data_IF_429047326803
#
_entry.id   IF_429047326803
#
_cell.length_a   1.000
_cell.length_b   1.000
_cell.length_c   1.000
_cell.angle_alpha   90.00
_cell.angle_beta   90.00
_cell.angle_gamma   90.00
#
_symmetry.space_group_name_H-M   'P 1'
#
loop_
_entity.id
_entity.type
_entity.pdbx_description
1 polymer ?
#
# COMPACT_ATOMS: atom_id res chain seq x y z
N UNK A 1 -91.78 -2.49 31.01
CA UNK A 1 -89.84 -1.66 31.05
C UNK A 1 -89.31 -2.86 31.31
N UNK A 2 -88.39 -3.04 30.36
CA UNK A 2 -87.19 -3.82 30.13
C UNK A 2 -86.28 -4.18 29.13
N UNK A 3 -85.35 -3.96 28.46
CA UNK A 3 -84.83 -3.67 27.28
C UNK A 3 -83.92 -4.64 26.97
N UNK A 4 -83.87 -3.90 25.18
CA UNK A 4 -82.65 -4.81 24.42
C UNK A 4 -82.53 -6.41 23.98
N UNK A 5 -82.84 -6.74 22.54
CA UNK A 5 -81.75 -7.27 21.77
C UNK A 5 -81.45 -6.77 20.47
N UNK A 6 -80.46 -7.48 20.48
CA UNK A 6 -79.43 -6.77 18.81
C UNK A 6 -79.60 -8.15 18.23
N UNK A 7 -79.66 -7.58 16.89
CA UNK A 7 -80.04 -8.62 15.67
C UNK A 7 -79.19 -7.79 14.35
N UNK A 8 -77.89 -8.33 13.79
CA UNK A 8 -77.05 -8.15 12.32
C UNK A 8 -77.79 -7.50 11.56
N UNK A 9 -77.56 -7.05 10.14
CA UNK A 9 -77.64 -7.54 9.01
C UNK A 9 -76.40 -7.12 8.25
N UNK A 10 -75.07 -8.06 7.98
CA UNK A 10 -74.43 -8.04 6.81
C UNK A 10 -73.81 -6.59 5.53
N UNK A 11 -73.06 -6.64 5.57
CA UNK A 11 -72.58 -5.60 4.46
C UNK A 11 -71.73 -6.65 3.86
N UNK A 12 -71.53 -6.91 2.28
CA UNK A 12 -71.17 -7.57 1.55
C UNK A 12 -70.00 -6.66 1.29
N UNK A 13 -68.86 -7.25 1.34
CA UNK A 13 -67.73 -6.98 0.62
C UNK A 13 -67.50 -7.40 -0.29
N UNK A 14 -66.59 -6.34 -1.60
CA UNK A 14 -66.20 -7.10 -3.15
C UNK A 14 -65.19 -8.27 -2.94
N UNK A 15 -64.96 -8.49 -4.09
CA UNK A 15 -64.60 -9.60 -4.26
C UNK A 15 -62.88 -9.14 -4.10
N UNK A 16 -61.73 -9.56 -3.12
CA UNK A 16 -60.51 -9.51 -3.32
C UNK A 16 -59.25 -9.39 -4.60
N UNK A 17 -58.96 -8.80 -5.23
CA UNK A 17 -58.14 -8.74 -6.34
C UNK A 17 -56.92 -9.66 -5.37
N UNK A 18 -56.55 -10.59 -6.29
CA UNK A 18 -55.45 -11.57 -6.30
C UNK A 18 -54.10 -10.96 -7.04
N UNK A 19 -53.44 -9.92 -6.27
CA UNK A 19 -52.03 -9.32 -7.07
C UNK A 19 -51.44 -10.55 -7.49
N UNK A 20 -50.90 -10.85 -8.79
CA UNK A 20 -50.13 -11.92 -9.10
C UNK A 20 -48.45 -11.26 -8.63
N UNK A 21 -47.76 -12.21 -7.87
CA UNK A 21 -46.65 -12.05 -7.14
C UNK A 21 -45.29 -11.86 -8.11
N UNK A 22 -44.27 -10.88 -7.78
CA UNK A 22 -44.01 -10.14 -9.06
C UNK A 22 -42.91 -11.16 -9.37
N UNK A 23 -42.72 -11.60 -10.34
CA UNK A 23 -41.05 -12.40 -10.97
C UNK A 23 -39.97 -12.72 -10.09
N UNK A 24 -39.60 -13.41 -9.52
CA UNK A 24 -38.46 -13.64 -8.48
C UNK A 24 -37.18 -12.55 -9.35
N UNK A 25 -36.74 -11.95 -9.21
CA UNK A 25 -35.50 -10.67 -9.71
C UNK A 25 -34.59 -12.13 -9.66
N UNK A 26 -34.02 -12.43 -11.52
CA UNK A 26 -32.94 -13.41 -11.68
C UNK A 26 -32.16 -13.07 -10.89
N UNK A 27 -31.58 -13.94 -10.27
CA UNK A 27 -30.16 -14.07 -9.40
C UNK A 27 -28.82 -13.44 -10.20
N UNK A 28 -28.76 -12.70 -9.88
CA UNK A 28 -27.53 -11.56 -10.60
C UNK A 28 -26.01 -12.64 -10.24
N UNK A 29 -25.32 -13.52 -10.85
CA UNK A 29 -24.58 -13.95 -10.68
C UNK A 29 -22.98 -13.01 -10.27
N UNK A 30 -22.84 -13.10 -9.28
CA UNK A 30 -22.07 -12.33 -8.44
C UNK A 30 -20.71 -12.99 -8.68
N UNK A 31 -19.91 -12.23 -9.55
CA UNK A 31 -18.85 -12.42 -10.45
C UNK A 31 -17.66 -12.44 -8.97
N UNK A 32 -17.03 -13.17 -8.41
CA UNK A 32 -16.16 -12.65 -7.57
C UNK A 32 -15.23 -11.54 -7.70
N UNK A 33 -15.58 -10.65 -6.57
CA UNK A 33 -14.05 -9.69 -6.67
C UNK A 33 -12.61 -10.26 -6.87
N UNK A 34 -11.88 -9.92 -7.57
CA UNK A 34 -10.75 -10.64 -7.65
C UNK A 34 -9.60 -10.49 -6.06
N UNK A 35 -9.39 -11.29 -5.42
CA UNK A 35 -8.82 -11.01 -3.89
C UNK A 35 -7.34 -10.96 -4.38
N UNK A 36 -6.90 -9.79 -4.38
CA UNK A 36 -5.36 -9.22 -5.27
C UNK A 36 -4.54 -10.23 -3.57
N UNK A 37 -4.14 -11.39 -4.02
CA UNK A 37 -3.39 -12.55 -3.51
C UNK A 37 -1.94 -11.94 -3.91
N UNK A 38 -1.74 -10.94 -3.53
CA UNK A 38 0.33 -10.52 -4.09
C UNK A 38 0.65 -10.20 -2.48
N UNK A 39 0.81 -11.30 -1.45
CA UNK A 39 2.26 -10.91 -0.60
C UNK A 39 3.03 -10.19 -1.47
N UNK A 40 2.58 -9.02 -1.34
CA UNK A 40 3.71 -8.34 -1.98
C UNK A 40 5.26 -8.48 -0.98
N UNK A 41 6.16 -8.98 -1.53
CA UNK A 41 7.37 -9.23 -0.92
C UNK A 41 7.97 -7.58 -0.07
N UNK A 42 8.03 -7.57 1.14
CA UNK A 42 8.20 -7.32 3.03
C UNK A 42 9.62 -6.42 1.72
N UNK A 43 9.41 -4.57 1.78
CA UNK A 43 10.40 -3.98 1.35
C UNK A 43 11.49 -4.41 2.42
N UNK A 44 12.34 -4.48 1.74
CA UNK A 44 14.30 -4.88 2.36
C UNK A 44 14.11 -2.97 3.40
N UNK A 45 14.15 -3.31 4.86
CA UNK A 45 14.77 -2.15 5.20
C UNK A 45 16.54 -2.50 5.11
N UNK A 46 16.87 -1.55 5.27
CA UNK A 46 18.59 -0.63 5.48
C UNK A 46 18.81 -0.11 6.74
N UNK A 47 19.85 -0.46 7.31
CA UNK A 47 20.37 0.53 8.47
C UNK A 47 22.16 1.03 8.08
N UNK A 48 22.40 2.33 8.28
CA UNK A 48 23.65 2.71 7.75
C UNK A 48 24.02 2.37 9.07
N UNK A 49 25.41 1.82 8.95
CA UNK A 49 26.88 1.64 10.22
C UNK A 49 27.44 2.82 10.59
N UNK A 50 27.90 3.36 10.01
CA UNK A 50 28.20 5.42 10.28
C UNK A 50 29.48 4.94 9.55
N UNK A 51 29.97 4.56 8.78
CA UNK A 51 31.34 4.37 8.72
C UNK A 51 31.35 4.95 6.87
N UNK A 52 31.54 6.23 6.66
CA UNK A 52 31.91 6.71 5.24
C UNK A 52 33.41 6.34 4.95
N UNK A 53 33.33 6.02 3.50
CA UNK A 53 34.41 5.26 3.14
C UNK A 53 35.23 6.37 2.32
N UNK A 54 36.67 6.68 2.41
CA UNK A 54 37.65 7.66 1.40
C UNK A 54 37.23 7.30 0.19
N UNK A 55 37.14 8.39 -0.79
CA UNK A 55 36.70 8.97 -2.09
C UNK A 55 37.51 7.42 -2.99
N UNK A 56 38.29 7.11 -2.43
CA UNK A 56 39.33 6.11 -3.39
C UNK A 56 38.88 5.02 -3.62
N UNK A 57 38.36 4.47 -4.90
CA UNK A 57 38.59 3.20 -4.95
C UNK A 57 36.80 2.98 -5.00
N UNK A 58 35.68 3.92 -4.92
CA UNK A 58 34.16 4.24 -4.91
C UNK A 58 34.11 4.59 -5.84
N UNK A 59 32.98 4.33 -7.07
CA UNK A 59 32.48 4.75 -8.04
C UNK A 59 31.75 6.11 -7.62
N UNK A 60 31.25 7.20 -8.66
CA UNK A 60 30.72 8.71 -7.86
C UNK A 60 29.26 8.54 -7.21
N UNK A 61 28.66 7.44 -8.51
CA UNK A 61 27.18 7.02 -7.85
C UNK A 61 27.05 5.87 -6.34
N UNK A 62 27.86 5.55 -6.14
CA UNK A 62 27.95 4.60 -4.87
C UNK A 62 27.94 5.76 -3.65
N UNK A 63 29.38 6.37 -4.01
CA UNK A 63 29.61 7.91 -2.90
C UNK A 63 28.83 8.51 -2.83
N UNK A 64 27.60 8.87 -4.05
CA UNK A 64 26.77 9.43 -3.47
C UNK A 64 25.60 8.86 -2.94
N UNK A 65 25.51 7.98 -2.70
CA UNK A 65 24.16 6.94 -1.92
C UNK A 65 24.57 6.98 -0.89
N UNK A 66 25.95 7.40 -0.40
CA UNK A 66 26.52 7.17 1.23
C UNK A 66 26.64 8.17 1.85
N UNK A 67 26.91 9.61 0.87
CA UNK A 67 27.02 10.68 0.90
C UNK A 67 25.60 11.73 1.32
N UNK A 68 24.39 10.74 0.54
CA UNK A 68 22.92 11.06 0.93
C UNK A 68 22.26 10.50 2.21
N UNK A 69 22.74 9.72 2.91
CA UNK A 69 22.45 8.66 4.01
C UNK A 69 23.18 9.24 5.31
N UNK A 70 24.60 10.05 5.29
CA UNK A 70 24.86 11.06 6.02
C UNK A 70 24.59 12.25 6.36
N UNK A 71 24.05 13.18 5.39
CA UNK A 71 24.36 14.45 5.28
C UNK A 71 22.36 14.04 5.47
N UNK A 72 21.79 13.35 5.26
CA UNK A 72 20.42 13.28 5.47
C UNK A 72 19.87 13.49 7.18
N UNK A 73 18.96 14.66 6.74
CA UNK A 73 18.37 14.93 8.15
C UNK A 73 17.63 13.79 9.11
N UNK A 74 17.42 13.38 10.01
CA UNK A 74 16.54 12.37 10.61
C UNK A 74 15.19 12.70 10.26
N UNK A 75 14.61 13.95 9.47
CA UNK A 75 13.16 14.47 9.12
C UNK A 75 12.87 13.93 8.20
N UNK A 76 14.12 13.32 6.77
CA UNK A 76 13.72 13.23 5.90
C UNK A 76 13.99 11.76 5.17
N UNK A 77 15.28 10.95 6.05
CA UNK A 77 15.67 9.71 6.09
C UNK A 77 16.29 9.29 7.45
N UNK A 78 15.39 8.40 8.68
CA UNK A 78 16.10 7.78 9.24
C UNK A 78 17.30 6.66 8.51
N UNK A 79 18.27 6.86 9.32
CA UNK A 79 19.61 6.36 8.84
C UNK A 79 19.96 5.37 9.40
N UNK A 80 18.86 4.47 10.71
CA UNK A 80 18.88 3.92 11.52
C UNK A 80 17.59 2.56 10.42
N UNK A 81 16.66 3.37 9.70
CA UNK A 81 15.88 2.47 9.05
C UNK A 81 15.33 2.82 7.95
N UNK A 82 15.39 2.84 6.93
CA UNK A 82 15.28 3.38 5.03
C UNK A 82 15.12 2.43 4.80
N UNK A 83 14.02 2.62 3.35
CA UNK A 83 14.37 1.78 2.34
C UNK A 83 14.81 2.36 1.16
N UNK A 84 15.13 0.82 0.35
CA UNK A 84 15.95 1.48 -0.55
C UNK A 84 15.26 2.55 -2.16
N UNK A 85 14.01 2.73 -2.17
CA UNK A 85 13.37 4.04 -3.07
C UNK A 85 13.44 4.97 -2.20
N UNK A 86 13.36 5.42 -0.81
CA UNK A 86 13.40 6.82 0.00
C UNK A 86 15.15 7.04 -0.24
N UNK A 87 15.72 6.17 0.04
CA UNK A 87 17.11 7.13 -0.16
C UNK A 87 17.37 7.25 -1.40
N UNK A 88 17.29 6.99 -2.59
CA UNK A 88 17.77 7.13 -3.83
C UNK A 88 16.42 8.27 -4.25
N UNK A 89 15.03 8.37 -4.36
CA UNK A 89 14.39 9.56 -4.41
C UNK A 89 14.90 10.73 -3.63
N UNK A 90 15.57 10.80 -2.46
CA UNK A 90 16.31 11.81 -1.88
C UNK A 90 17.75 12.44 -2.53
N UNK A 91 18.36 10.60 -2.94
CA UNK A 91 19.36 11.24 -3.47
C UNK A 91 19.12 12.26 -5.20
N UNK A 92 18.08 11.74 -5.81
CA UNK A 92 18.08 12.51 -7.14
C UNK A 92 17.38 13.91 -6.62
N UNK A 93 16.64 13.97 -5.50
CA UNK A 93 15.95 15.18 -4.99
C UNK A 93 17.03 15.93 -4.48
N UNK A 94 18.13 15.62 -4.17
CA UNK A 94 19.44 16.49 -3.30
C UNK A 94 20.60 16.93 -4.57
N UNK A 95 19.97 15.89 -5.73
CA UNK A 95 21.09 16.24 -7.01
C UNK A 95 22.58 15.75 -6.91
N UNK A 96 22.74 14.88 -5.75
CA UNK A 96 23.61 14.03 -5.43
C UNK A 96 24.19 13.17 -6.76
N UNK A 97 22.77 12.06 -7.24
CA UNK A 97 22.64 11.24 -7.75
C UNK A 97 21.72 11.69 -8.88
N UNK A 98 22.85 11.93 -10.34
CA UNK A 98 22.24 12.07 -11.96
C UNK A 98 21.77 10.99 -12.91
N UNK A 99 20.96 10.46 -13.06
CA UNK A 99 20.83 8.90 -14.06
C UNK A 99 19.55 8.95 -15.29
N UNK A 100 20.21 8.79 -16.35
CA UNK A 100 19.10 8.73 -17.34
C UNK A 100 18.54 7.17 -17.07
N UNK A 101 19.06 6.45 -16.16
CA UNK A 101 17.68 4.92 -15.98
C UNK A 101 17.33 5.15 -14.94
N UNK A 102 16.19 4.09 -14.56
CA UNK A 102 16.09 4.08 -13.09
C UNK A 102 17.20 3.99 -11.83
N UNK A 103 16.99 5.22 -11.09
CA UNK A 103 17.74 5.36 -10.13
C UNK A 103 17.85 4.40 -9.38
N UNK A 104 16.78 3.74 -9.12
CA UNK A 104 16.61 1.95 -7.87
C UNK A 104 17.60 1.09 -8.46
N UNK A 105 17.87 1.17 -10.07
CA UNK A 105 18.79 0.14 -10.26
C UNK A 105 19.95 0.32 -9.70
N UNK A 106 20.48 1.65 -9.68
CA UNK A 106 21.87 2.24 -9.05
C UNK A 106 22.06 1.53 -7.74
N UNK A 107 21.19 1.54 -6.93
CA UNK A 107 21.29 1.20 -5.36
C UNK A 107 20.84 -0.70 -5.36
N UNK A 108 20.58 -1.30 -6.30
CA UNK A 108 20.44 -2.34 -6.58
C UNK A 108 21.51 -3.44 -7.30
N UNK A 109 22.43 -2.46 -7.96
CA UNK A 109 23.79 -2.92 -8.37
C UNK A 109 24.98 -2.56 -7.42
N UNK A 110 24.67 -1.99 -6.38
CA UNK A 110 25.84 -1.58 -5.31
C UNK A 110 25.49 -2.39 -4.07
N UNK A 111 24.25 -2.80 -4.12
CA UNK A 111 23.29 -3.30 -3.01
C UNK A 111 24.53 -4.35 -2.16
N UNK A 112 25.03 -5.50 -2.40
CA UNK A 112 25.43 -6.72 -2.21
C UNK A 112 27.03 -6.10 -1.32
N UNK A 113 27.90 -4.97 -2.41
CA UNK A 113 29.13 -4.42 -1.85
C UNK A 113 29.02 -3.48 -0.63
N UNK A 114 27.68 -2.73 -1.03
CA UNK A 114 27.75 -2.30 0.46
C UNK A 114 27.41 -2.82 1.37
N UNK A 115 26.57 -3.47 1.77
CA UNK A 115 26.57 -4.81 2.69
C UNK A 115 27.86 -5.61 2.77
N UNK A 116 28.03 -6.21 2.01
CA UNK A 116 29.66 -6.76 2.20
C UNK A 116 30.66 -5.70 2.74
N UNK A 117 31.19 -4.91 2.11
CA UNK A 117 31.65 -3.95 2.98
C UNK A 117 31.16 -2.97 4.94
N UNK A 118 30.49 -3.71 5.12
CA UNK A 118 30.05 -3.08 6.46
C UNK A 118 29.45 -1.78 6.57
N UNK A 119 29.15 -1.21 4.80
CA UNK A 119 28.19 0.27 5.26
C UNK A 119 26.41 -0.12 5.30
N UNK A 120 26.32 -0.44 5.40
CA UNK A 120 24.80 -0.33 5.42
C UNK A 120 24.41 -2.18 5.82
N UNK A 121 23.36 -2.21 6.57
CA UNK A 121 22.90 -3.86 7.02
C UNK A 121 21.26 -3.78 6.55
N UNK A 122 21.10 -4.88 6.34
CA UNK A 122 19.51 -5.81 6.02
C UNK A 122 18.85 -5.52 7.60
N UNK A 123 17.66 -4.73 7.89
CA UNK A 123 17.15 -4.74 9.08
C UNK A 123 15.67 -5.98 8.68
#
# INVERSE_FOLDING_TARGET
>A
MRTATTTSKTKKMPPKVVADKPLSKASVTKVPKPVAKTRGAARKSYKFIGTMPEQSGFTPQMYALLQTISEAKKTELDPNKFTAQDLVALAVKRGFLSTCQDPLRIFRFYKDRLVSEGFLSEV
#
